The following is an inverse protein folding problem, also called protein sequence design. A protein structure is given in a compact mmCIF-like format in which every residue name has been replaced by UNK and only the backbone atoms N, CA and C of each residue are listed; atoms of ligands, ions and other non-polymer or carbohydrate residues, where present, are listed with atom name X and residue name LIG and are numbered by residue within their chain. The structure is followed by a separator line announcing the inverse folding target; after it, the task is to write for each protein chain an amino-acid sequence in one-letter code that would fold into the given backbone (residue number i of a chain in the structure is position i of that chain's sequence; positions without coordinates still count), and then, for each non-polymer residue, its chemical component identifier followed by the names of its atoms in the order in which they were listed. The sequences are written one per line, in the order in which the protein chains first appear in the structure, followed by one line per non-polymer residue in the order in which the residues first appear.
data_IF_126365655663
#
_entry.id   IF_126365655663
#
_cell.length_a   1.000
_cell.length_b   1.000
_cell.length_c   1.000
_cell.angle_alpha   90.00
_cell.angle_beta   90.00
_cell.angle_gamma   90.00
#
_symmetry.space_group_name_H-M   'P 1'
#
loop_
_entity.id
_entity.type
_entity.pdbx_description
1 polymer ?
#
# COMPACT_ATOMS: atom_id res chain seq x y z
N UNK A 1 -50.22 32.38 7.12
CA UNK A 1 -49.35 31.20 6.22
C UNK A 1 -48.82 31.45 5.16
N UNK A 2 -48.09 31.79 4.77
CA UNK A 2 -47.93 32.24 3.68
C UNK A 2 -46.96 30.71 3.20
N UNK A 3 -47.77 29.81 2.42
CA UNK A 3 -47.31 28.75 1.62
C UNK A 3 -45.95 28.45 0.46
N UNK A 4 -45.26 28.19 0.66
CA UNK A 4 -44.21 27.95 -0.17
C UNK A 4 -44.86 27.82 -2.03
N UNK A 5 -44.10 28.72 -3.08
CA UNK A 5 -44.79 28.90 -4.56
C UNK A 5 -44.14 27.29 -4.84
N UNK A 6 -44.94 26.92 -6.07
CA UNK A 6 -44.42 26.29 -7.00
C UNK A 6 -43.33 26.04 -7.45
N UNK A 7 -42.88 27.17 -8.12
CA UNK A 7 -41.31 27.76 -8.16
C UNK A 7 -40.53 27.76 -7.39
N UNK A 8 -40.62 28.31 -6.40
CA UNK A 8 -39.66 27.80 -5.25
C UNK A 8 -39.54 26.48 -4.80
N UNK A 9 -40.35 25.60 -4.69
CA UNK A 9 -40.41 24.02 -4.12
C UNK A 9 -39.14 23.65 -6.15
N UNK A 10 -39.49 23.79 -7.09
CA UNK A 10 -38.68 23.18 -7.81
C UNK A 10 -37.48 23.45 -7.91
N UNK A 11 -37.07 24.95 -7.73
CA UNK A 11 -35.84 25.49 -7.68
C UNK A 11 -34.85 25.17 -6.40
N UNK A 12 -35.63 24.75 -5.29
CA UNK A 12 -34.82 24.11 -4.52
C UNK A 12 -34.72 22.72 -4.71
N UNK A 13 -35.65 21.54 -5.95
CA UNK A 13 -34.93 20.47 -5.66
C UNK A 13 -34.08 20.31 -6.81
N UNK A 14 -33.80 21.19 -7.82
CA UNK A 14 -32.77 21.31 -9.12
C UNK A 14 -31.65 21.61 -8.03
N UNK A 15 -32.26 22.41 -6.98
CA UNK A 15 -30.45 22.85 -6.25
C UNK A 15 -29.83 21.78 -5.57
N UNK A 16 -30.81 21.14 -4.98
CA UNK A 16 -30.40 19.73 -4.08
C UNK A 16 -30.32 18.33 -5.03
N UNK A 17 -30.67 18.44 -6.26
CA UNK A 17 -30.21 17.39 -7.27
C UNK A 17 -28.79 17.76 -7.94
N UNK A 18 -28.21 18.76 -7.98
CA UNK A 18 -26.70 19.12 -8.21
C UNK A 18 -25.70 18.80 -7.23
N UNK A 19 -26.52 19.09 -5.85
CA UNK A 19 -25.55 19.01 -4.76
C UNK A 19 -25.45 17.98 -4.74
N UNK A 20 -26.28 16.77 -4.84
CA UNK A 20 -26.40 15.35 -4.52
C UNK A 20 -25.76 14.83 -5.39
N UNK A 21 -25.49 15.23 -6.48
CA UNK A 21 -25.00 14.82 -8.46
C UNK A 21 -23.59 14.78 -7.93
N UNK A 22 -23.12 15.98 -7.66
CA UNK A 22 -21.78 15.93 -7.30
C UNK A 22 -21.24 15.91 -6.20
N UNK A 23 -21.52 15.61 -4.53
CA UNK A 23 -21.42 15.04 -3.72
C UNK A 23 -21.10 13.69 -3.92
N UNK A 24 -22.07 12.76 -4.43
CA UNK A 24 -21.96 11.27 -4.67
C UNK A 24 -20.72 10.91 -5.64
N UNK A 25 -20.53 11.70 -6.44
CA UNK A 25 -19.18 11.24 -7.41
C UNK A 25 -17.71 11.94 -6.45
N UNK A 26 -17.68 12.71 -6.09
CA UNK A 26 -16.24 13.39 -5.21
C UNK A 26 -16.29 11.87 -4.22
N UNK A 27 -17.45 11.65 -2.86
CA UNK A 27 -17.61 10.53 -2.44
C UNK A 27 -17.12 9.33 -2.97
N UNK A 28 -17.46 8.95 -3.95
CA UNK A 28 -17.35 7.55 -4.51
C UNK A 28 -16.14 7.62 -4.96
N UNK A 29 -15.19 8.36 -5.46
CA UNK A 29 -13.85 8.52 -5.93
C UNK A 29 -12.69 8.90 -4.74
N UNK A 30 -13.52 9.36 -3.97
CA UNK A 30 -12.00 9.18 -2.43
C UNK A 30 -12.74 7.85 -2.18
N UNK A 31 -13.61 7.04 -2.07
CA UNK A 31 -13.84 5.92 -1.33
C UNK A 31 -12.80 4.78 -2.25
N UNK A 32 -12.70 4.63 -3.81
CA UNK A 32 -11.66 4.31 -3.97
C UNK A 32 -10.84 4.38 -3.83
N UNK A 33 -9.99 5.43 -3.62
CA UNK A 33 -8.78 5.81 -3.62
C UNK A 33 -8.19 5.15 -2.15
N UNK A 34 -9.24 5.17 -1.34
CA UNK A 34 -8.71 5.08 -0.21
C UNK A 34 -9.18 3.29 0.30
N UNK A 35 -9.39 2.47 -0.47
CA UNK A 35 -9.64 0.83 -1.15
C UNK A 35 -8.63 0.45 -1.46
N UNK A 36 -7.91 1.35 -2.61
CA UNK A 36 -6.85 0.52 -3.60
C UNK A 36 -6.04 0.69 -2.38
N UNK A 37 -5.57 1.83 -1.59
CA UNK A 37 -4.70 1.73 -0.71
C UNK A 37 -4.23 1.08 0.50
N UNK A 38 -5.71 0.86 0.94
CA UNK A 38 -5.57 -0.65 2.20
C UNK A 38 -5.21 -2.26 1.22
N UNK A 39 -5.36 -1.98 0.04
CA UNK A 39 -5.59 -3.05 -0.42
C UNK A 39 -4.28 -3.45 -0.90
N UNK A 40 -3.25 -2.40 -1.54
CA UNK A 40 -2.07 -2.79 -1.85
C UNK A 40 -0.99 -2.36 -0.70
N UNK A 41 -1.46 -2.31 0.15
CA UNK A 41 -0.59 -2.16 1.74
C UNK A 41 -0.74 -3.14 1.77
N UNK A 42 -2.02 -4.55 1.90
CA UNK A 42 -2.10 -6.02 2.35
C UNK A 42 -1.34 -6.71 1.57
N UNK A 43 -1.59 -6.38 0.21
CA UNK A 43 -0.79 -6.92 -0.79
C UNK A 43 0.97 -6.73 -0.63
N UNK A 44 1.20 -5.41 -0.40
CA UNK A 44 2.42 -5.33 0.25
C UNK A 44 2.77 -6.34 0.89
N UNK A 45 2.23 -6.22 2.16
CA UNK A 45 2.31 -7.27 3.28
C UNK A 45 2.78 -8.39 2.87
N UNK A 46 1.41 -9.44 2.41
CA UNK A 46 1.81 -10.40 1.69
C UNK A 46 2.94 -10.97 0.84
N UNK A 47 3.38 -9.84 0.30
CA UNK A 47 4.65 -10.13 -0.44
C UNK A 47 5.71 -10.44 0.27
N UNK A 48 6.13 -9.62 1.57
CA UNK A 48 7.25 -9.40 2.15
C UNK A 48 7.03 -10.90 3.22
N UNK A 49 5.58 -11.60 3.89
CA UNK A 49 5.35 -12.56 4.78
C UNK A 49 5.78 -13.56 3.23
N UNK A 50 5.54 -13.74 2.10
CA UNK A 50 5.99 -14.71 1.09
C UNK A 50 7.38 -15.00 0.93
N UNK A 51 7.74 -13.73 0.67
CA UNK A 51 9.46 -14.06 0.64
C UNK A 51 9.84 -14.46 1.95
N UNK A 52 9.97 -13.92 3.18
CA UNK A 52 10.44 -14.66 4.81
C UNK A 52 10.18 -16.40 4.31
N UNK A 53 8.98 -16.91 4.13
CA UNK A 53 8.47 -18.04 3.95
C UNK A 53 9.18 -18.86 3.10
N UNK A 54 9.08 -18.30 1.72
CA UNK A 54 10.60 -18.95 0.98
C UNK A 54 12.20 -18.87 1.22
N UNK A 55 11.96 -18.24 1.99
CA UNK A 55 13.58 -18.35 2.76
C UNK A 55 13.71 -19.25 4.18
N UNK A 56 12.67 -19.05 4.42
CA UNK A 56 12.20 -20.04 5.81
C UNK A 56 11.96 -21.85 5.41
N UNK A 57 11.64 -21.72 4.27
CA UNK A 57 11.50 -23.28 3.65
C UNK A 57 12.91 -23.68 2.69
N UNK A 58 13.86 -22.75 3.15
CA UNK A 58 14.79 -22.39 2.13
C UNK A 58 15.00 -23.40 0.45
N UNK A 59 13.71 -22.85 -0.08
CA UNK A 59 13.38 -22.70 -1.36
C UNK A 59 14.39 -22.81 -2.53
N UNK A 60 14.84 -23.91 -3.01
CA UNK A 60 15.75 -23.98 -3.91
C UNK A 60 17.58 -23.65 -3.16
N UNK A 61 17.28 -23.94 -2.04
CA UNK A 61 18.93 -23.82 -1.01
C UNK A 61 19.55 -22.20 -1.18
N UNK A 62 18.24 -21.18 -1.45
CA UNK A 62 18.93 -19.67 -2.04
C UNK A 62 18.46 -18.23 -0.92
N UNK A 63 18.97 -17.46 -0.91
CA UNK A 63 18.71 -16.43 -0.04
C UNK A 63 17.26 -16.35 -0.79
N UNK A 64 16.14 -15.22 -0.17
CA UNK A 64 14.96 -14.53 -0.74
C UNK A 64 15.29 -13.09 -0.19
N UNK A 65 14.78 -12.86 -1.42
CA UNK A 65 14.60 -10.92 -0.91
C UNK A 65 13.59 -10.06 -1.75
N UNK A 66 13.09 -9.45 -1.60
CA UNK A 66 12.01 -8.44 -1.79
C UNK A 66 12.61 -6.90 -1.94
N UNK A 67 12.53 -6.62 -3.56
CA UNK A 67 13.09 -4.99 -3.78
C UNK A 67 11.59 -4.10 -3.45
N UNK A 68 11.90 -2.76 -3.39
CA UNK A 68 10.95 -2.20 -3.23
C UNK A 68 11.62 -0.95 -4.15
N UNK A 69 11.18 -0.59 -5.67
CA UNK A 69 11.46 0.57 -6.12
C UNK A 69 10.80 1.71 -6.34
N UNK A 70 11.05 2.58 -6.54
CA UNK A 70 10.56 3.90 -7.04
C UNK A 70 11.11 4.34 -8.39
N UNK A 71 10.07 3.89 -9.49
CA UNK A 71 11.07 4.49 -11.21
C UNK A 71 10.19 5.68 -11.26
N UNK A 72 10.73 6.37 -12.62
CA UNK A 72 10.77 7.49 -13.13
C UNK A 72 8.46 6.99 -13.75
N UNK A 73 8.47 5.49 -14.01
CA UNK A 73 7.11 4.86 -14.39
C UNK A 73 6.41 4.55 -13.43
N UNK A 74 6.84 4.16 -12.42
CA UNK A 74 6.16 3.73 -11.24
C UNK A 74 6.50 3.60 -10.23
N UNK A 75 5.99 2.76 -8.66
CA UNK A 75 6.71 1.73 -8.01
C UNK A 75 5.85 0.72 -8.14
N UNK A 76 6.92 -0.33 -7.99
CA UNK A 76 6.74 -1.32 -7.74
C UNK A 76 7.09 -2.24 -7.08
N UNK A 77 7.26 -3.56 -6.52
CA UNK A 77 7.51 -4.79 -5.95
C UNK A 77 8.32 -5.58 -6.58
N UNK A 78 9.21 -6.14 -6.08
CA UNK A 78 10.19 -7.20 -6.57
C UNK A 78 10.68 -8.43 -5.83
N UNK A 79 10.28 -9.74 -6.10
CA UNK A 79 10.84 -10.59 -5.73
C UNK A 79 12.04 -11.19 -6.03
N UNK A 80 13.19 -11.42 -4.89
CA UNK A 80 14.93 -11.80 -5.84
C UNK A 80 15.01 -12.85 -5.49
N UNK A 81 16.36 -13.50 -5.96
CA UNK A 81 16.73 -14.67 -5.38
C UNK A 81 18.24 -14.59 -5.54
N UNK A 82 18.79 -14.74 -4.34
CA UNK A 82 19.97 -14.48 -3.99
C UNK A 82 20.76 -13.52 -4.16
N UNK A 83 20.38 -12.55 -5.23
CA UNK A 83 20.61 -11.45 -5.83
C UNK A 83 19.79 -10.69 -5.95
N UNK A 84 20.04 -9.27 -6.12
CA UNK A 84 18.85 -7.73 -6.95
C UNK A 84 18.80 -8.22 -8.12
N UNK A 85 19.98 -8.58 -8.54
CA UNK A 85 19.32 -8.73 -10.44
C UNK A 85 19.13 -10.35 -10.57
N UNK A 86 18.29 -11.40 -9.78
CA UNK A 86 17.99 -12.57 -10.10
C UNK A 86 16.57 -12.03 -9.89
N UNK A 87 15.61 -12.00 -10.44
CA UNK A 87 14.37 -11.86 -10.50
C UNK A 87 13.86 -13.04 -10.69
N UNK A 88 12.48 -12.85 -9.61
CA UNK A 88 11.64 -13.87 -9.59
C UNK A 88 10.41 -14.00 -10.09
N UNK A 89 9.47 -12.33 -9.66
CA UNK A 89 8.31 -11.67 -9.56
C UNK A 89 8.66 -10.83 -9.57
N UNK A 90 7.66 -9.95 -10.58
CA UNK A 90 7.56 -8.39 -10.09
C UNK A 90 5.70 -7.91 -10.14
N UNK A 91 5.51 -7.01 -9.10
CA UNK A 91 4.14 -6.54 -8.73
C UNK A 91 4.56 -4.97 -9.04
N UNK A 92 4.03 -4.52 -10.16
CA UNK A 92 3.21 -2.99 -10.47
C UNK A 92 2.48 -2.45 -9.25
N UNK A 93 2.85 -1.40 -8.39
CA UNK A 93 1.68 -0.86 -7.72
C UNK A 93 1.16 0.16 -8.65
N UNK A 94 0.08 1.16 -8.48
CA UNK A 94 -0.77 2.18 -8.62
C UNK A 94 0.29 3.26 -8.67
N UNK A 95 0.09 4.20 -9.91
CA UNK A 95 0.81 5.29 -9.90
C UNK A 95 0.94 6.43 -9.06
N UNK A 96 -0.41 6.03 -8.19
CA UNK A 96 -0.17 7.28 -7.02
C UNK A 96 -0.40 6.51 -5.73
N UNK A 97 0.74 5.59 -5.54
CA UNK A 97 1.72 5.20 -4.51
C UNK A 97 3.32 4.79 -4.49
N UNK A 98 3.34 5.06 -3.63
CA UNK A 98 5.21 5.60 -3.51
C UNK A 98 5.80 4.89 -2.42
N UNK A 99 6.59 4.35 -2.20
CA UNK A 99 7.51 3.88 -0.78
C UNK A 99 8.38 5.07 -0.84
N UNK A 100 8.44 5.51 0.75
CA UNK A 100 8.96 6.69 1.12
C UNK A 100 9.85 6.63 2.52
N UNK A 101 9.96 5.63 2.53
CA UNK A 101 11.11 4.78 3.93
C UNK A 101 11.43 3.25 3.57
N UNK A 102 12.50 3.00 3.09
CA UNK A 102 13.19 3.19 2.71
C UNK A 102 12.39 3.97 1.22
N UNK A 103 13.04 4.96 0.49
CA UNK A 103 12.24 5.51 -0.91
C UNK A 103 12.44 4.09 -1.77
N UNK A 104 13.61 3.46 -1.77
CA UNK A 104 13.81 1.97 -2.35
C UNK A 104 14.94 1.34 -1.83
N UNK A 105 15.06 -0.07 -1.82
CA UNK A 105 15.84 -0.65 -1.23
C UNK A 105 15.38 -2.29 -1.23
N UNK A 106 16.12 -3.42 -1.20
CA UNK A 106 16.09 -4.56 -0.86
C UNK A 106 16.63 -5.09 0.48
N UNK A 107 15.55 -5.71 1.03
CA UNK A 107 15.44 -6.87 2.19
C UNK A 107 15.51 -8.24 1.59
N UNK A 108 17.07 -8.80 2.20
CA UNK A 108 17.20 -10.21 2.21
C UNK A 108 16.82 -10.67 3.97
N UNK A 109 16.01 -12.01 3.18
CA UNK A 109 16.12 -12.97 4.54
C UNK A 109 17.22 -14.25 4.51
N UNK A 110 17.76 -14.26 5.51
CA UNK A 110 18.94 -15.75 5.95
C UNK A 110 17.86 -16.62 5.53
N UNK A 111 18.69 -17.92 5.17
CA UNK A 111 17.90 -18.99 4.82
C UNK A 111 17.66 -19.85 6.13
N UNK A 112 16.74 -20.63 5.72
CA UNK A 112 16.14 -21.75 6.97
C UNK A 112 15.77 -21.18 8.03
N UNK A 113 15.92 -19.76 8.42
CA UNK A 113 15.86 -18.79 9.62
C UNK A 113 14.47 -17.55 9.34
N UNK A 114 14.71 -17.54 7.79
CA UNK A 114 13.61 -16.12 7.75
C UNK A 114 14.11 -14.69 8.40
N UNK A 115 14.95 -14.60 8.69
CA UNK A 115 15.44 -13.21 9.72
C UNK A 115 15.98 -12.35 9.08
N UNK A 116 16.08 -10.84 8.91
CA UNK A 116 16.51 -10.19 8.50
C UNK A 116 16.86 -8.76 9.52
N UNK A 117 17.75 -8.23 8.88
CA UNK A 117 18.25 -6.73 9.21
C UNK A 117 16.52 -5.92 9.75
N UNK A 118 15.96 -5.80 10.84
CA UNK A 118 14.64 -5.50 10.81
C UNK A 118 14.26 -4.17 10.43
N UNK A 119 13.45 -4.07 9.52
CA UNK A 119 13.56 -2.21 8.74
C UNK A 119 12.04 -1.89 8.64
N UNK A 120 11.38 -0.85 8.24
CA UNK A 120 9.89 -0.25 8.39
C UNK A 120 10.08 -0.06 6.68
N UNK A 121 9.08 -0.28 6.03
CA UNK A 121 8.92 0.16 4.59
C UNK A 121 7.12 0.82 4.77
N UNK A 122 7.75 2.25 4.44
CA UNK A 122 6.76 3.23 4.19
C UNK A 122 5.85 3.56 2.82
N UNK A 123 4.61 3.70 2.77
CA UNK A 123 3.64 2.91 2.03
C UNK A 123 3.00 4.38 1.79
N UNK A 124 3.16 5.25 0.98
CA UNK A 124 2.63 6.75 0.75
C UNK A 124 1.58 7.40 -0.63
N UNK A 125 0.23 7.29 -0.71
CA UNK A 125 -0.55 7.74 -1.37
C UNK A 125 -0.47 9.10 -1.70
N UNK A 126 -0.04 9.60 -3.32
CA UNK A 126 0.25 10.73 -3.02
C UNK A 126 -0.79 12.01 -3.09
N UNK A 127 -2.22 11.34 -3.28
CA UNK A 127 -3.42 11.93 -3.01
C UNK A 127 -3.77 12.42 -2.58
N UNK A 128 -3.86 11.63 -1.22
CA UNK A 128 -4.31 11.86 0.36
C UNK A 128 -3.46 12.22 0.89
N UNK A 129 -2.03 12.07 0.67
CA UNK A 129 -0.69 11.96 1.61
C UNK A 129 -0.74 11.12 2.82
N UNK A 130 -1.90 9.64 2.93
CA UNK A 130 -1.64 8.72 3.53
C UNK A 130 -0.88 8.47 3.44
N UNK A 131 -0.06 7.86 4.49
CA UNK A 131 1.21 7.29 4.89
C UNK A 131 1.02 5.79 6.26
N UNK A 132 1.45 4.96 5.47
CA UNK A 132 1.39 3.87 6.22
C UNK A 132 3.01 3.11 6.05
N UNK A 133 2.93 2.08 7.67
CA UNK A 133 4.43 1.90 7.07
C UNK A 133 4.18 -0.13 7.42
N UNK A 134 4.71 -0.72 7.20
CA UNK A 134 5.10 -2.67 6.90
C UNK A 134 6.09 -2.53 7.59
N UNK A 135 6.32 -2.61 9.36
CA UNK A 135 6.99 -3.44 9.93
C UNK A 135 7.49 -4.41 10.21
N UNK A 136 8.90 -4.57 9.25
CA UNK A 136 9.33 -6.15 9.32
C UNK A 136 10.29 -5.91 10.31
N UNK A 137 10.20 -6.73 11.27
CA UNK A 137 10.81 -7.49 12.31
C UNK A 137 12.40 -8.29 12.22
N UNK A 138 13.24 -8.50 12.76
CA UNK A 138 14.32 -9.63 12.70
C UNK A 138 14.14 -10.95 12.75
N UNK A 139 12.95 -10.99 13.74
CA UNK A 139 12.62 -12.66 13.58
C UNK A 139 11.00 -13.18 13.78
N UNK A 140 10.44 -12.16 14.13
CA UNK A 140 8.52 -12.06 13.55
C UNK A 140 7.89 -12.02 12.23
N UNK A 141 6.84 -12.07 12.21
CA UNK A 141 5.98 -11.79 10.98
C UNK A 141 5.99 -10.55 10.91
N UNK A 142 6.33 -10.24 9.89
CA UNK A 142 5.61 -8.52 9.21
C UNK A 142 4.23 -8.30 9.82
N UNK A 143 4.05 -7.14 9.88
CA UNK A 143 2.39 -6.44 10.49
C UNK A 143 2.64 -4.99 9.98
N UNK A 144 1.45 -4.74 9.82
CA UNK A 144 0.97 -3.62 9.52
C UNK A 144 1.38 -2.57 10.42
N UNK A 145 1.75 -1.44 10.69
CA UNK A 145 1.98 -0.26 11.70
C UNK A 145 1.26 1.14 11.16
N UNK A 146 0.51 2.29 12.17
CA UNK A 146 0.14 3.56 11.78
C UNK A 146 1.60 4.26 12.13
N UNK A 147 2.50 4.02 12.58
CA UNK A 147 3.93 4.79 12.85
C UNK A 147 4.97 3.85 12.26
N UNK A 148 6.02 4.73 12.15
CA UNK A 148 7.51 4.47 12.01
C UNK A 148 8.34 3.55 12.85
N UNK A 149 7.70 3.21 13.74
CA UNK A 149 8.00 2.41 14.95
C UNK A 149 7.47 0.51 14.55
N UNK A 150 8.07 -0.21 14.93
CA UNK A 150 8.11 -1.21 14.88
C UNK A 150 7.31 -2.07 16.30
N UNK A 151 6.47 -1.26 16.61
CA UNK A 151 5.65 -1.47 18.04
C UNK A 151 4.40 -1.93 17.43
N UNK A 152 4.22 -3.59 18.06
CA UNK A 152 2.57 -3.94 18.05
C UNK A 152 2.01 -3.03 19.59
N UNK A 153 0.70 -2.56 19.06
CA UNK A 153 -0.53 -2.23 20.14
C UNK A 153 -1.09 -3.42 20.08
#
# INVERSE_FOLDING_TARGET
MKGFTLFETVLVLIILSFILGFGFYYFNQLSQTNFIFEENLKITLNFVQITREKSLLGENNSTWGIGFINSSTGSYIQIVKDSSSNLYLQYDLPKNLIFVNPPSGYIFFEKFTGKTTGTNVGLKNKINNALKYICIPTSSSPFISPSSTCSRF
#
